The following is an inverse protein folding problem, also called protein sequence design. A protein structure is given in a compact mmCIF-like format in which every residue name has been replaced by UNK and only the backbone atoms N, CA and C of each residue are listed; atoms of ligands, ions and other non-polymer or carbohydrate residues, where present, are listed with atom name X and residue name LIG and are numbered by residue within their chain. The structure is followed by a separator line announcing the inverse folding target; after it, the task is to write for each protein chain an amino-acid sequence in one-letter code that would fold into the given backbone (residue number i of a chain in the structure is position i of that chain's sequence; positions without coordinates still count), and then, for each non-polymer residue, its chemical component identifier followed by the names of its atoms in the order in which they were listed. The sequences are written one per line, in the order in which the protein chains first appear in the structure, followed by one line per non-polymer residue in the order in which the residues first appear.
data_IF_177205900282
#
_entry.id   IF_177205900282
#
_cell.length_a   1.000
_cell.length_b   1.000
_cell.length_c   1.000
_cell.angle_alpha   90.00
_cell.angle_beta   90.00
_cell.angle_gamma   90.00
#
_symmetry.space_group_name_H-M   'P 1'
#
loop_
_entity.id
_entity.type
_entity.pdbx_description
1 polymer ?
#
# COMPACT_ATOMS: atom_id res chain seq x y z
N UNK A 1 6.22 -8.78 -22.07
CA UNK A 1 5.90 -8.82 -20.91
C UNK A 1 6.30 -7.73 -20.15
N UNK A 2 5.10 -6.63 -19.79
CA UNK A 2 5.22 -5.50 -19.00
C UNK A 2 6.28 -5.93 -17.63
N UNK A 3 6.89 -5.47 -16.89
CA UNK A 3 7.17 -5.34 -15.78
C UNK A 3 6.77 -4.51 -14.82
N UNK A 4 6.04 -3.93 -13.88
CA UNK A 4 5.29 -3.15 -12.94
C UNK A 4 6.13 -3.22 -11.67
N UNK A 5 6.10 -2.48 -10.87
CA UNK A 5 6.46 -2.34 -9.54
C UNK A 5 5.27 -1.11 -8.59
N UNK A 6 4.74 -1.65 -7.79
CA UNK A 6 3.18 -0.92 -6.92
C UNK A 6 4.04 -0.58 -5.76
N UNK A 7 3.75 0.50 -5.05
CA UNK A 7 4.40 1.18 -4.00
C UNK A 7 3.29 1.49 -3.05
N UNK A 8 2.40 0.40 -2.54
CA UNK A 8 1.22 0.64 -1.37
C UNK A 8 1.66 1.48 -0.07
N UNK A 9 1.81 2.71 -0.04
CA UNK A 9 2.24 3.20 1.32
C UNK A 9 3.31 3.43 1.16
N UNK A 10 3.96 4.63 0.48
CA UNK A 10 5.00 5.03 -0.35
C UNK A 10 5.77 6.03 1.00
N UNK A 11 5.29 6.13 1.72
CA UNK A 11 5.84 6.99 2.95
C UNK A 11 6.37 8.34 1.86
N UNK A 12 8.15 8.45 2.77
CA UNK A 12 9.19 9.45 2.38
C UNK A 12 9.05 8.77 1.07
N UNK A 13 9.09 7.99 0.12
CA UNK A 13 9.66 7.36 -1.39
C UNK A 13 11.00 6.77 -0.98
N UNK A 14 11.50 6.70 -0.05
CA UNK A 14 12.81 6.26 0.50
C UNK A 14 12.78 4.37 -0.53
N UNK A 15 12.25 3.43 -0.13
CA UNK A 15 11.56 2.30 -0.61
C UNK A 15 11.37 2.19 -2.38
N UNK A 16 10.87 3.39 -2.54
CA UNK A 16 10.25 3.44 -4.38
C UNK A 16 11.51 3.54 -4.62
N UNK A 17 12.24 4.77 -4.21
CA UNK A 17 13.92 5.19 -4.34
C UNK A 17 14.69 4.14 -4.85
N UNK A 18 15.00 2.92 -4.25
CA UNK A 18 15.53 2.40 -4.19
C UNK A 18 15.27 0.87 -5.26
N UNK A 19 13.89 0.63 -5.04
CA UNK A 19 13.38 0.00 -6.25
C UNK A 19 13.54 0.52 -7.59
N UNK A 20 13.16 1.42 -7.70
CA UNK A 20 13.28 2.41 -9.21
C UNK A 20 14.77 1.86 -9.45
N UNK A 21 15.96 2.09 -8.69
CA UNK A 21 17.59 1.90 -9.07
C UNK A 21 17.31 0.45 -9.66
N UNK A 22 17.30 -0.09 -8.20
CA UNK A 22 16.74 -1.75 -8.84
C UNK A 22 16.87 -2.59 -9.77
N UNK A 23 15.30 -1.86 -10.25
CA UNK A 23 14.55 -2.41 -11.29
C UNK A 23 14.09 -1.08 -12.39
N UNK A 24 15.15 -1.04 -13.08
CA UNK A 24 15.35 -0.30 -13.90
C UNK A 24 14.66 -0.27 -15.45
N UNK A 25 13.78 -1.60 -15.65
CA UNK A 25 12.68 -1.53 -16.48
C UNK A 25 11.50 -1.61 -15.99
N UNK A 26 11.27 -1.11 -14.94
CA UNK A 26 9.75 -1.67 -14.31
C UNK A 26 9.02 -0.59 -14.42
N UNK A 27 7.72 -0.04 -14.62
CA UNK A 27 6.77 0.91 -14.53
C UNK A 27 6.93 0.48 -13.15
N UNK A 28 6.76 2.03 -12.76
CA UNK A 28 6.21 2.15 -11.52
C UNK A 28 5.07 3.09 -11.11
N UNK A 29 4.24 2.19 -10.17
CA UNK A 29 3.19 3.33 -9.74
C UNK A 29 3.31 3.75 -8.03
N UNK A 30 3.28 4.56 -7.48
CA UNK A 30 3.16 4.77 -5.93
C UNK A 30 1.78 5.60 -5.47
N UNK A 31 1.79 4.64 -4.40
CA UNK A 31 0.11 5.47 -3.22
C UNK A 31 0.49 6.00 -1.78
N UNK A 32 0.05 7.35 -1.87
CA UNK A 32 0.18 7.45 -0.26
C UNK A 32 -0.77 9.28 -0.15
N UNK A 33 -1.03 8.27 0.56
CA UNK A 33 -2.41 9.45 0.89
C UNK A 33 -2.21 10.81 1.70
N UNK A 34 -1.05 10.97 2.63
CA UNK A 34 -0.46 11.95 3.62
C UNK A 34 0.01 12.89 2.09
N UNK A 35 -0.73 14.09 2.16
CA UNK A 35 0.01 15.00 1.15
C UNK A 35 1.27 15.88 1.55
N UNK A 36 1.40 15.69 2.86
CA UNK A 36 2.94 16.18 3.17
C UNK A 36 3.96 15.76 3.03
N UNK A 37 3.95 14.50 2.61
CA UNK A 37 4.70 13.23 1.98
C UNK A 37 4.92 13.11 0.51
N UNK A 38 3.92 13.99 -0.31
CA UNK A 38 4.13 13.74 -1.76
C UNK A 38 5.61 14.48 -2.42
N UNK A 39 6.17 15.72 -1.77
CA UNK A 39 6.82 16.46 -1.75
C UNK A 39 8.36 15.34 -1.51
N UNK A 40 8.53 14.40 -0.83
CA UNK A 40 9.87 13.82 -0.60
C UNK A 40 9.86 12.74 -1.64
N UNK A 41 8.39 12.15 -1.99
CA UNK A 41 8.28 11.19 -3.62
C UNK A 41 8.59 11.95 -4.85
N UNK A 42 8.22 13.13 -4.78
CA UNK A 42 8.59 13.55 -6.37
C UNK A 42 9.90 13.98 -6.07
N UNK A 43 10.88 14.40 -5.08
CA UNK A 43 12.20 14.89 -5.25
C UNK A 43 12.67 13.44 -5.61
N UNK A 44 12.56 11.93 -5.20
CA UNK A 44 13.12 10.61 -5.69
C UNK A 44 12.85 10.62 -6.89
N UNK A 45 11.61 10.69 -7.47
CA UNK A 45 11.27 10.36 -8.69
C UNK A 45 12.07 11.63 -9.22
N UNK A 46 12.14 12.79 -9.63
CA UNK A 46 12.72 13.66 -10.30
C UNK A 46 14.31 13.37 -10.09
N UNK A 47 14.77 12.15 -9.45
CA UNK A 47 16.10 11.99 -9.52
C UNK A 47 16.73 10.64 -10.30
N UNK A 48 15.49 10.25 -10.79
CA UNK A 48 15.28 8.63 -11.46
C UNK A 48 15.43 9.31 -12.65
N UNK A 49 16.18 8.18 -13.47
CA UNK A 49 16.18 8.13 -15.06
C UNK A 49 15.01 7.98 -15.94
N UNK A 50 15.25 8.83 -17.07
CA UNK A 50 14.35 8.94 -17.86
C UNK A 50 13.53 7.81 -19.04
N UNK A 51 13.78 6.90 -18.21
CA UNK A 51 13.13 5.48 -19.24
C UNK A 51 11.78 4.82 -18.29
N UNK A 52 11.86 4.96 -17.16
CA UNK A 52 10.55 4.22 -16.35
C UNK A 52 9.38 4.86 -16.68
N UNK A 53 8.27 4.98 -16.49
CA UNK A 53 6.95 5.17 -16.19
C UNK A 53 7.16 5.45 -14.84
N UNK A 54 6.81 6.62 -14.20
CA UNK A 54 6.57 6.56 -12.74
C UNK A 54 5.38 7.74 -12.76
N UNK A 55 4.26 6.93 -11.37
CA UNK A 55 3.04 7.86 -11.67
C UNK A 55 2.93 7.79 -10.06
N UNK A 56 2.67 8.84 -9.46
CA UNK A 56 2.32 9.00 -8.03
C UNK A 56 0.75 9.75 -8.27
N UNK A 57 -0.01 9.13 -6.88
CA UNK A 57 -1.15 8.91 -6.90
C UNK A 57 -1.11 9.37 -5.55
N UNK A 58 -1.70 11.16 -5.15
CA UNK A 58 -1.84 11.07 -3.50
C UNK A 58 -3.05 10.64 -3.19
N UNK A 59 -3.38 9.29 -2.71
CA UNK A 59 -4.39 8.59 -2.35
C UNK A 59 -4.16 7.74 -1.98
N UNK A 60 -5.53 7.38 -0.74
CA UNK A 60 -5.54 5.86 0.13
C UNK A 60 -5.18 5.11 -0.69
N UNK A 61 -4.45 3.75 -0.84
CA UNK A 61 -5.31 2.16 -1.28
C UNK A 61 -6.31 1.40 -0.24
N UNK A 62 -7.65 1.28 -1.16
CA UNK A 62 -8.63 1.27 -0.01
C UNK A 62 -9.38 0.46 -1.36
N UNK A 63 -11.14 0.21 -0.69
CA UNK A 63 -11.69 -0.59 -1.30
C UNK A 63 -13.08 -0.16 -2.05
N UNK A 64 -13.02 1.22 -2.46
CA UNK A 64 -13.75 2.39 -3.39
C UNK A 64 -13.47 3.36 -3.47
N UNK A 65 -13.37 3.77 -4.68
CA UNK A 65 -12.90 5.40 -5.00
C UNK A 65 -14.22 6.26 -4.14
N UNK A 66 -13.21 7.67 -3.96
CA UNK A 66 -14.22 8.29 -2.69
C UNK A 66 -13.04 9.22 -2.19
N UNK A 67 -13.65 9.71 -0.87
CA UNK A 67 -12.97 9.87 0.04
C UNK A 67 -12.90 8.87 1.46
N UNK A 68 -11.62 9.15 2.55
CA UNK A 68 -11.71 8.09 3.30
C UNK A 68 -10.70 9.39 4.14
N UNK A 69 -11.30 8.84 5.69
CA UNK A 69 -10.90 9.90 7.14
C UNK A 69 -9.48 8.93 7.09
N UNK A 70 -8.29 10.23 6.75
CA UNK A 70 -6.60 9.60 6.70
C UNK A 70 -6.67 10.45 8.58
N UNK A 71 -6.31 9.30 10.17
CA UNK A 71 -5.83 9.99 10.82
C UNK A 71 -4.25 10.16 10.79
N UNK A 72 -3.98 10.83 11.48
CA UNK A 72 -2.44 11.61 11.55
C UNK A 72 -1.74 11.11 12.81
N UNK A 73 -0.48 9.89 12.53
CA UNK A 73 0.13 9.66 13.69
C UNK A 73 2.02 9.94 13.35
N UNK A 74 2.43 9.37 13.65
CA UNK A 74 4.09 9.22 13.34
C UNK A 74 3.84 8.92 11.69
N UNK A 75 4.91 9.26 10.80
CA UNK A 75 4.26 9.61 9.36
C UNK A 75 4.78 7.85 9.08
N UNK A 76 5.57 6.90 9.99
CA UNK A 76 5.42 5.76 9.80
C UNK A 76 4.32 4.75 10.82
N UNK A 77 2.66 5.69 10.94
CA UNK A 77 2.07 5.17 11.59
C UNK A 77 0.83 5.41 11.47
N UNK A 78 0.54 6.45 10.52
CA UNK A 78 -0.71 6.81 9.68
C UNK A 78 -1.90 6.38 9.45
N UNK A 79 -2.92 6.31 9.46
CA UNK A 79 -3.95 4.92 9.23
C UNK A 79 -5.16 5.41 8.53
N UNK A 80 -5.98 4.52 7.87
CA UNK A 80 -7.19 4.66 7.83
C UNK A 80 -8.41 3.83 8.02
N UNK A 81 -7.72 3.05 9.12
CA UNK A 81 -7.97 2.25 9.99
C UNK A 81 -8.04 2.98 11.43
N UNK A 82 -9.55 2.78 12.11
CA UNK A 82 -10.06 3.03 13.69
C UNK A 82 -9.41 1.99 14.49
N UNK A 83 -8.39 2.31 15.57
CA UNK A 83 -8.41 1.49 16.81
C UNK A 83 -7.20 0.94 16.71
N UNK A 84 -5.96 1.16 15.81
CA UNK A 84 -4.97 1.06 15.56
C UNK A 84 -4.10 2.06 16.79
N UNK A 85 -3.07 0.90 17.71
CA UNK A 85 -2.06 1.22 18.64
C UNK A 85 -0.96 1.47 18.03
N UNK A 86 -0.19 2.77 18.07
CA UNK A 86 0.99 2.67 17.91
C UNK A 86 1.77 2.36 19.25
N UNK A 87 3.10 1.65 18.47
CA UNK A 87 4.02 1.27 19.32
C UNK A 87 5.05 2.36 20.16
N UNK A 88 5.56 2.10 21.38
CA UNK A 88 5.73 3.28 22.51
C UNK A 88 6.94 4.05 22.17
N UNK A 89 7.54 3.08 21.30
CA UNK A 89 9.28 3.90 20.71
C UNK A 89 8.84 5.04 19.59
N UNK A 90 7.33 5.44 19.62
CA UNK A 90 6.66 6.57 18.51
C UNK A 90 6.48 7.55 19.83
N UNK A 91 7.17 9.03 19.57
CA UNK A 91 6.78 10.14 20.00
C UNK A 91 5.59 11.02 19.69
N UNK A 92 4.89 10.62 18.50
CA UNK A 92 3.51 10.97 18.30
C UNK A 92 3.06 9.19 18.33
N UNK A 93 1.40 9.99 19.16
CA UNK A 93 0.52 8.98 18.73
C UNK A 93 -0.60 9.08 18.06
N UNK A 94 -1.47 8.38 17.05
CA UNK A 94 -2.82 8.96 16.10
C UNK A 94 -3.67 9.49 16.80
N UNK A 95 -4.12 10.91 16.00
CA UNK A 95 -4.88 11.64 16.44
C UNK A 95 -6.39 11.17 15.62
N UNK A 96 -6.88 10.62 16.29
CA UNK A 96 -8.39 9.84 15.86
C UNK A 96 -9.63 11.42 16.12
N UNK A 97 -9.06 12.34 16.89
CA UNK A 97 -10.53 13.45 16.82
C UNK A 97 -10.25 14.51 15.28
N UNK A 98 -9.21 14.32 15.10
CA UNK A 98 -8.79 15.21 13.82
C UNK A 98 -8.59 14.63 12.56
N UNK A 99 -9.34 13.97 12.02
CA UNK A 99 -9.19 12.81 10.85
C UNK A 99 -9.11 14.13 9.38
N UNK A 100 -8.05 13.62 8.49
CA UNK A 100 -8.31 14.41 7.44
C UNK A 100 -8.56 13.55 6.25
N UNK A 101 -9.54 14.20 5.70
CA UNK A 101 -10.17 13.85 4.46
C UNK A 101 -9.13 13.53 3.56
N UNK A 102 -9.32 12.38 2.91
CA UNK A 102 -8.01 11.89 1.31
C UNK A 102 -8.88 11.24 0.47
N UNK A 103 -8.25 11.56 -0.52
CA UNK A 103 -8.64 10.69 -2.05
C UNK A 103 -8.39 9.29 -1.76
N UNK A 104 -9.34 8.10 -1.72
CA UNK A 104 -9.27 7.07 -1.99
C UNK A 104 -9.66 6.38 -3.19
N UNK A 105 -8.94 5.41 -3.55
CA UNK A 105 -8.85 4.28 -4.79
C UNK A 105 -9.58 3.52 -4.21
N UNK A 106 -10.63 2.58 -5.07
CA UNK A 106 -10.77 1.14 -5.37
C UNK A 106 -9.56 0.28 -5.55
N UNK A 107 -8.46 -0.26 -5.02
CA UNK A 107 -7.11 -1.05 -5.37
C UNK A 107 -8.00 -2.17 -6.84
N UNK A 108 -8.81 -2.80 -6.11
CA UNK A 108 -8.82 -3.95 -6.98
C UNK A 108 -9.33 -3.54 -8.41
N UNK A 109 -10.39 -2.48 -8.35
CA UNK A 109 -11.00 -1.98 -9.47
C UNK A 109 -9.73 -1.18 -10.81
N UNK A 110 -8.40 -0.51 -9.71
CA UNK A 110 -7.44 0.12 -10.57
C UNK A 110 -6.60 -1.32 -10.84
N UNK A 111 -6.52 -1.95 -10.20
CA UNK A 111 -5.91 -2.99 -10.83
C UNK A 111 -6.24 -3.62 -12.06
N UNK A 112 -7.82 -4.16 -12.13
CA UNK A 112 -8.16 -4.55 -13.44
C UNK A 112 -8.07 -3.48 -14.69
N UNK A 113 -8.38 -2.17 -14.39
CA UNK A 113 -7.62 -1.13 -15.75
C UNK A 113 -6.24 -1.00 -15.80
N UNK A 114 -5.82 -1.33 -14.84
CA UNK A 114 -4.11 -1.09 -15.72
C UNK A 114 -3.67 -1.77 -15.94
N UNK A 115 -3.61 -3.46 -15.52
CA UNK A 115 -2.74 -4.65 -15.33
C UNK A 115 -3.44 -5.31 -16.37
N UNK A 116 -2.89 -5.94 -17.18
CA UNK A 116 -3.43 -7.48 -17.98
C UNK A 116 -2.69 -8.89 -17.17
N UNK A 117 -3.24 -10.15 -17.45
CA UNK A 117 -2.45 -11.08 -17.05
C UNK A 117 -1.83 -11.80 -17.37
N UNK A 118 -0.86 -10.95 -18.48
CA UNK A 118 0.69 -11.22 -18.94
C UNK A 118 2.08 -10.39 -18.59
N UNK A 119 0.80 -9.11 -17.73
CA UNK A 119 2.36 -8.83 -17.01
C UNK A 119 2.73 -9.88 -15.49
N UNK A 120 4.02 -8.99 -15.23
CA UNK A 120 4.52 -9.39 -14.04
C UNK A 120 4.64 -8.21 -13.13
N UNK A 121 3.44 -8.56 -12.38
CA UNK A 121 3.30 -7.37 -11.18
C UNK A 121 3.99 -7.80 -9.56
N UNK A 122 4.94 -6.81 -9.09
CA UNK A 122 5.06 -6.96 -7.65
C UNK A 122 4.80 -5.59 -7.29
N UNK A 123 3.96 -6.01 -6.21
CA UNK A 123 3.10 -5.19 -5.52
C UNK A 123 4.09 -5.02 -3.60
N UNK A 124 4.30 -4.24 -3.48
CA UNK A 124 4.36 -3.70 -1.77
C UNK A 124 3.47 -3.30 -1.21
N UNK A 125 3.10 -3.71 -0.07
CA UNK A 125 1.82 -3.40 0.82
C UNK A 125 2.11 -3.01 2.20
N UNK A 126 1.86 -1.83 2.31
CA UNK A 126 2.16 -1.42 3.84
C UNK A 126 1.42 -0.06 3.53
N UNK A 127 0.04 -0.30 4.30
CA UNK A 127 -0.79 0.26 4.12
C UNK A 127 -1.26 0.70 5.58
N UNK A 128 -0.95 -0.08 6.91
CA UNK A 128 -1.20 0.64 7.89
C UNK A 128 -2.22 0.22 8.35
N UNK A 129 -2.78 -1.44 8.22
CA UNK A 129 -4.04 -2.02 8.60
C UNK A 129 -4.94 -2.13 7.56
N UNK A 130 -4.91 -1.15 6.36
CA UNK A 130 -5.97 -1.64 5.16
C UNK A 130 -5.83 -2.34 4.34
N UNK A 131 -4.21 -3.44 4.80
CA UNK A 131 -4.19 -4.32 4.32
C UNK A 131 -5.28 -5.70 3.86
N UNK A 132 -5.68 -5.81 4.76
CA UNK A 132 -7.01 -6.74 5.34
C UNK A 132 -8.19 -6.44 4.82
N UNK A 133 -8.56 -5.16 4.51
CA UNK A 133 -10.20 -5.22 3.98
C UNK A 133 -9.73 -5.03 2.21
N UNK A 134 -8.57 -4.34 1.85
CA UNK A 134 -8.10 -4.14 0.85
C UNK A 134 -7.75 -5.97 0.25
N UNK A 135 -7.25 -6.72 0.72
CA UNK A 135 -6.65 -7.91 0.31
C UNK A 135 -8.32 -9.32 0.11
N UNK A 136 -8.71 -9.01 1.21
CA UNK A 136 -10.41 -9.45 1.27
C UNK A 136 -11.14 -9.03 -0.14
N UNK A 137 -11.05 -8.09 -0.93
CA UNK A 137 -11.85 -7.52 -1.89
C UNK A 137 -10.97 -8.07 -2.92
N UNK A 138 -9.75 -8.22 -2.84
CA UNK A 138 -9.05 -9.00 -4.21
C UNK A 138 -8.98 -10.11 -4.02
N UNK A 139 -9.38 -10.69 -3.24
CA UNK A 139 -9.90 -12.17 -2.99
C UNK A 139 -11.23 -12.28 -3.53
N UNK A 140 -12.34 -11.34 -3.51
CA UNK A 140 -13.77 -11.46 -3.75
C UNK A 140 -13.62 -11.64 -5.28
N UNK A 141 -13.46 -10.44 -5.52
CA UNK A 141 -12.82 -9.79 -6.57
C UNK A 141 -11.96 -10.58 -7.70
N UNK A 142 -11.26 -11.47 -7.80
CA UNK A 142 -10.35 -12.28 -8.30
C UNK A 142 -9.00 -11.82 -8.52
N UNK A 143 -9.14 -10.49 -8.23
CA UNK A 143 -8.15 -9.51 -8.65
C UNK A 143 -6.80 -9.61 -7.68
N UNK A 144 -6.87 -10.71 -7.20
CA UNK A 144 -5.25 -10.74 -6.58
C UNK A 144 -4.59 -11.71 -7.78
N UNK A 145 -5.35 -12.56 -8.73
CA UNK A 145 -4.19 -12.93 -9.52
C UNK A 145 -3.61 -11.85 -10.72
N UNK A 146 -3.72 -10.67 -10.70
CA UNK A 146 -3.33 -9.96 -11.14
C UNK A 146 -2.23 -9.67 -11.00
N UNK A 147 -1.14 -10.45 -9.35
CA UNK A 147 -0.22 -9.79 -9.12
C UNK A 147 0.29 -11.03 -8.76
N UNK A 148 1.92 -10.62 -9.40
CA UNK A 148 2.76 -12.32 -9.12
C UNK A 148 3.30 -12.20 -8.03
N UNK A 149 3.67 -11.01 -7.35
CA UNK A 149 4.19 -11.04 -6.03
C UNK A 149 3.91 -10.39 -5.27
N UNK A 150 3.85 -10.37 -3.54
CA UNK A 150 3.21 -9.56 -2.78
C UNK A 150 3.87 -9.59 -1.99
N UNK A 151 4.68 -8.30 -1.53
CA UNK A 151 5.46 -7.80 -0.38
C UNK A 151 4.49 -7.39 1.01
N UNK A 152 4.36 -7.64 1.92
CA UNK A 152 3.39 -7.04 2.64
C UNK A 152 4.22 -7.20 4.29
N UNK A 153 3.89 -5.71 4.67
CA UNK A 153 3.70 -5.73 6.65
C UNK A 153 2.11 -5.76 6.81
N UNK A 154 2.47 -6.73 7.69
CA UNK A 154 1.11 -7.30 8.57
C UNK A 154 0.55 -6.46 9.83
N UNK A 155 -0.10 -5.41 9.30
CA UNK A 155 -0.35 -4.73 10.98
C UNK A 155 -1.16 -5.36 12.26
N UNK A 156 -1.56 -6.45 12.08
CA UNK A 156 -2.86 -7.16 12.67
C UNK A 156 -2.26 -6.67 14.21
N UNK A 157 -1.34 -6.91 14.64
CA UNK A 157 -0.69 -6.92 16.38
C UNK A 157 -0.99 -5.27 16.69
N UNK A 158 -0.93 -4.17 15.85
CA UNK A 158 -1.37 -3.33 16.16
C UNK A 158 -2.91 -3.11 16.46
N UNK A 159 -3.95 -4.14 15.95
CA UNK A 159 -4.97 -3.53 15.82
C UNK A 159 -5.76 -5.03 16.86
N UNK A 160 -6.25 -4.10 18.84
CA UNK A 160 -6.54 -5.22 19.25
C UNK A 160 -7.82 -6.23 19.04
N UNK A 161 -8.51 -5.31 18.13
CA UNK A 161 -10.02 -5.79 17.69
C UNK A 161 -9.60 -6.99 16.84
N UNK A 162 -8.46 -7.05 16.08
CA UNK A 162 -8.35 -8.02 15.45
C UNK A 162 -7.71 -9.28 16.06
N UNK A 163 -8.12 -10.90 15.77
CA UNK A 163 -8.08 -11.87 16.53
C UNK A 163 -6.44 -11.95 15.51
N UNK A 164 -5.78 -13.04 16.29
CA UNK A 164 -4.83 -13.88 15.01
C UNK A 164 -5.30 -14.82 14.41
N UNK A 165 -6.92 -15.35 14.80
CA UNK A 165 -7.63 -16.27 13.71
C UNK A 165 -7.60 -15.78 12.86
N UNK A 166 -8.72 -14.02 12.59
CA UNK A 166 -8.89 -13.87 11.77
C UNK A 166 -7.51 -13.47 10.54
N UNK A 167 -6.15 -12.90 10.89
CA UNK A 167 -5.23 -12.57 10.41
C UNK A 167 -4.80 -14.08 9.67
N UNK A 168 -4.54 -14.83 10.73
CA UNK A 168 -4.23 -16.20 9.88
C UNK A 168 -5.10 -16.86 8.71
N UNK A 169 -6.39 -16.48 8.82
CA UNK A 169 -7.35 -16.57 7.59
C UNK A 169 -7.54 -15.75 6.30
N UNK A 170 -6.85 -14.68 6.10
CA UNK A 170 -6.53 -14.11 5.19
C UNK A 170 -5.15 -14.40 4.64
N UNK A 171 -4.76 -14.23 5.53
CA UNK A 171 -3.23 -14.71 4.79
C UNK A 171 -2.97 -15.63 4.39
N UNK A 172 -4.02 -17.01 5.29
CA UNK A 172 -3.18 -18.37 4.39
C UNK A 172 -4.34 -18.30 2.66
N UNK A 173 -5.35 -17.16 2.71
CA UNK A 173 -6.07 -17.29 1.43
C UNK A 173 -5.24 -16.33 0.31
N UNK A 174 -4.74 -15.64 0.83
CA UNK A 174 -3.64 -14.79 0.00
C UNK A 174 -2.73 -15.71 -0.46
N UNK A 175 -2.03 -15.96 0.37
CA UNK A 175 -0.57 -17.09 0.04
C UNK A 175 -1.37 -18.18 -0.83
N UNK A 176 -2.72 -18.85 -0.91
CA UNK A 176 -3.05 -19.52 -1.51
C UNK A 176 -3.08 -19.10 -3.22
N UNK A 177 -3.35 -18.14 -2.82
CA UNK A 177 -3.49 -17.13 -5.13
C UNK A 177 -2.22 -16.46 -5.43
N UNK A 178 -1.38 -15.95 -4.28
CA UNK A 178 0.19 -15.11 -4.71
C UNK A 178 0.84 -15.78 -3.31
N UNK A 179 2.66 -15.44 -4.35
CA UNK A 179 3.79 -15.26 -4.21
C UNK A 179 3.73 -14.44 -2.90
N UNK A 180 3.81 -14.84 -1.85
CA UNK A 180 3.79 -13.78 -0.31
C UNK A 180 5.09 -14.20 -0.11
N UNK A 181 5.93 -12.64 0.37
CA UNK A 181 6.69 -12.00 0.69
C UNK A 181 6.61 -11.08 2.26
N UNK A 182 7.55 -11.71 3.28
CA UNK A 182 6.98 -10.61 4.30
C UNK A 182 7.76 -9.17 4.19
N UNK A 183 7.38 -8.33 4.42
CA UNK A 183 8.22 -7.04 4.21
C UNK A 183 8.18 -6.24 6.12
N UNK A 184 9.74 -6.75 6.57
CA UNK A 184 10.31 -6.03 7.87
C UNK A 184 11.28 -5.10 7.27
#
# INVERSE_FOLDING_TARGET
MRKIFIDCGTNLGVVLNRFMHELPDHDFYAFEPNAELIPSIRRHVEQAQDSARIEISPSAVWTHDGTIDLFLGHHESSTVMPGKRVPPMYDQQIDYSSPVPVPAIDFSAWLRRTVSPGDHVVVKMDIEGAEYPVLTKLLDDGTINLISVLYIEWHHDRFPAMSRAEHDQVAAAVSACVDVRDWD
#
